data_IF_793090869860
#
_entry.id   IF_793090869860
#
_cell.length_a   1.000
_cell.length_b   1.000
_cell.length_c   1.000
_cell.angle_alpha   90.00
_cell.angle_beta   90.00
_cell.angle_gamma   90.00
#
_symmetry.space_group_name_H-M   'P 1'
#
loop_
_entity.id
_entity.type
_entity.pdbx_description
1 polymer ?
#
# COMPACT_ATOMS: atom_id res chain seq x y z
N UNK A 1 -17.47 -27.40 10.22
CA UNK A 1 -16.06 -27.88 10.21
C UNK A 1 -16.03 -26.54 9.34
N UNK A 2 -14.97 -25.21 9.50
CA UNK A 2 -14.89 -24.04 8.48
C UNK A 2 -13.92 -25.26 7.54
N UNK A 3 -13.79 -24.55 6.39
CA UNK A 3 -12.80 -25.45 5.11
C UNK A 3 -11.23 -24.30 5.82
N UNK A 4 -11.65 -22.86 6.22
CA UNK A 4 -10.54 -22.50 6.94
C UNK A 4 -10.03 -22.01 8.39
N UNK A 5 -9.17 -21.51 8.09
CA UNK A 5 -8.70 -22.07 9.70
C UNK A 5 -9.32 -20.48 10.89
N UNK A 6 -9.61 -20.85 11.64
CA UNK A 6 -9.68 -19.61 12.34
C UNK A 6 -8.94 -18.44 12.00
N UNK A 7 -9.53 -17.07 11.80
CA UNK A 7 -8.28 -15.54 11.73
C UNK A 7 -8.68 -14.68 12.77
N UNK A 8 -7.24 -14.31 13.14
CA UNK A 8 -7.28 -13.50 14.05
C UNK A 8 -7.85 -12.26 13.44
N UNK A 9 -8.62 -11.70 13.23
CA UNK A 9 -9.50 -10.46 12.64
C UNK A 9 -8.66 -9.13 13.25
N UNK A 10 -8.29 -9.44 14.18
CA UNK A 10 -7.59 -8.05 14.74
C UNK A 10 -6.39 -7.76 14.45
N UNK A 11 -5.82 -8.90 14.56
CA UNK A 11 -4.10 -8.69 13.88
C UNK A 11 -4.29 -8.50 12.07
N UNK A 12 -5.00 -9.18 11.18
CA UNK A 12 -5.12 -9.08 10.23
C UNK A 12 -5.32 -8.31 9.70
N UNK A 13 -6.62 -7.32 10.38
CA UNK A 13 -6.50 -6.16 9.72
C UNK A 13 -5.45 -4.70 10.15
N UNK A 14 -4.84 -5.10 11.30
CA UNK A 14 -3.80 -4.26 11.64
C UNK A 14 -2.72 -4.51 10.63
N UNK A 15 -2.85 -5.69 9.69
CA UNK A 15 -1.31 -5.74 9.35
C UNK A 15 -1.89 -5.37 8.13
N UNK A 16 -3.09 -5.20 7.28
CA UNK A 16 -3.80 -4.74 6.47
C UNK A 16 -3.96 -3.06 6.71
N UNK A 17 -3.73 -2.41 7.71
CA UNK A 17 -3.54 -1.27 7.69
C UNK A 17 -2.04 -0.40 7.76
N UNK A 18 -1.27 -1.57 8.02
CA UNK A 18 0.41 -0.85 8.48
C UNK A 18 0.66 -1.10 6.62
N UNK A 19 0.12 -1.91 5.84
CA UNK A 19 0.12 -2.25 4.66
C UNK A 19 -0.14 -1.36 3.57
N UNK A 20 -1.36 -0.78 3.87
CA UNK A 20 -2.33 0.44 3.03
C UNK A 20 -1.67 1.50 3.68
N UNK A 21 -1.08 1.98 4.50
CA UNK A 21 -0.35 3.20 4.86
C UNK A 21 0.86 3.57 4.92
N UNK A 22 1.31 2.83 4.08
CA UNK A 22 2.95 2.65 3.73
C UNK A 22 2.42 2.95 1.81
N UNK A 23 1.71 2.89 1.69
CA UNK A 23 1.32 3.56 0.09
C UNK A 23 1.85 4.52 -0.53
N UNK A 24 1.68 5.46 0.16
CA UNK A 24 2.09 7.18 -0.04
C UNK A 24 3.64 7.09 0.05
N UNK A 25 4.32 6.21 1.08
CA UNK A 25 5.63 6.49 0.88
C UNK A 25 6.43 5.43 -0.39
N UNK A 26 5.42 4.15 -0.51
CA UNK A 26 5.98 3.67 -2.10
C UNK A 26 5.94 4.40 -3.17
N UNK A 27 5.24 5.04 -3.04
CA UNK A 27 4.72 5.69 -4.14
C UNK A 27 5.55 6.68 -4.69
N UNK A 28 6.15 7.83 -3.54
CA UNK A 28 6.93 8.13 -3.77
C UNK A 28 8.38 8.00 -3.77
N UNK A 29 9.22 6.87 -3.31
CA UNK A 29 10.10 6.21 -4.10
C UNK A 29 9.78 5.42 -5.25
N UNK A 30 8.69 5.25 -5.71
CA UNK A 30 8.58 4.56 -7.14
C UNK A 30 8.70 5.90 -8.48
N UNK A 31 8.07 6.53 -7.81
CA UNK A 31 7.79 7.94 -8.65
C UNK A 31 8.82 9.13 -8.26
N UNK A 32 9.98 8.32 -8.07
CA UNK A 32 10.70 9.05 -7.08
C UNK A 32 11.35 9.94 -8.87
N UNK A 33 11.03 11.03 -8.95
CA UNK A 33 11.73 11.62 -10.03
C UNK A 33 13.36 11.74 -9.76
N UNK A 34 13.35 11.64 -8.57
CA UNK A 34 14.73 11.85 -7.99
C UNK A 34 15.92 11.23 -8.12
N UNK A 35 15.37 10.30 -8.99
CA UNK A 35 15.65 9.29 -10.51
C UNK A 35 16.94 10.18 -10.93
N UNK A 36 15.80 11.12 -11.48
CA UNK A 36 16.59 12.59 -12.81
C UNK A 36 17.72 13.02 -11.84
N UNK A 37 17.01 13.26 -10.69
CA UNK A 37 17.85 14.56 -9.94
C UNK A 37 19.39 13.84 -9.45
N UNK A 38 19.03 12.55 -8.79
CA UNK A 38 20.13 11.69 -8.64
C UNK A 38 21.35 11.43 -9.80
N UNK A 39 20.49 11.00 -10.56
CA UNK A 39 21.51 11.22 -12.06
C UNK A 39 21.93 12.65 -12.20
N UNK A 40 21.14 13.64 -11.95
CA UNK A 40 21.91 15.18 -12.56
C UNK A 40 23.06 15.27 -11.14
N UNK A 41 22.86 14.87 -10.66
CA UNK A 41 23.47 15.24 -9.05
C UNK A 41 24.78 14.42 -9.05
N UNK A 42 24.43 13.02 -10.07
CA UNK A 42 26.04 12.61 -9.83
C UNK A 42 26.52 13.10 -10.95
N UNK A 43 26.27 13.66 -12.19
CA UNK A 43 26.81 14.23 -13.21
C UNK A 43 27.77 14.79 -12.52
N UNK A 44 27.66 15.95 -11.89
CA UNK A 44 28.70 17.18 -10.80
C UNK A 44 29.13 16.60 -10.19
N UNK A 45 29.14 15.34 -9.42
CA UNK A 45 29.56 14.88 -8.57
C UNK A 45 31.16 14.22 -8.76
N UNK A 46 31.95 14.85 -8.31
CA UNK A 46 33.62 14.61 -8.79
C UNK A 46 33.78 13.67 -8.37
N UNK A 47 33.97 12.99 -8.59
CA UNK A 47 34.14 11.77 -7.66
C UNK A 47 35.09 11.22 -7.52
N UNK A 48 34.84 10.95 -6.95
CA UNK A 48 35.81 9.54 -6.52
C UNK A 48 35.29 8.48 -7.60
N UNK A 49 36.35 8.04 -7.86
CA UNK A 49 36.41 7.24 -9.15
C UNK A 49 35.31 6.06 -8.68
N UNK A 50 34.62 6.64 -8.66
CA UNK A 50 33.22 5.65 -8.82
C UNK A 50 32.98 4.49 -8.04
N UNK A 51 33.66 4.10 -7.06
CA UNK A 51 33.00 2.96 -6.04
C UNK A 51 31.83 3.82 -5.43
N UNK A 52 32.13 4.58 -4.09
CA UNK A 52 30.41 4.24 -4.39
C UNK A 52 29.60 4.89 -4.73
N UNK A 53 29.71 5.42 -5.69
CA UNK A 53 28.58 6.48 -6.58
C UNK A 53 27.94 5.52 -6.99
N UNK A 54 28.58 4.54 -7.99
CA UNK A 54 28.35 2.89 -8.19
C UNK A 54 27.49 2.28 -7.75
N UNK A 55 27.56 2.35 -5.96
CA UNK A 55 26.94 1.50 -5.33
C UNK A 55 25.54 1.99 -4.98
N UNK A 56 25.69 3.73 -4.91
CA UNK A 56 24.51 4.65 -4.57
C UNK A 56 23.12 4.14 -5.66
N UNK A 57 23.76 4.51 -6.86
CA UNK A 57 23.10 4.08 -8.25
C UNK A 57 21.83 3.06 -8.18
N UNK A 58 22.76 1.83 -7.88
CA UNK A 58 22.52 0.38 -7.50
C UNK A 58 21.73 0.56 -6.61
N UNK A 59 21.79 0.84 -5.61
CA UNK A 59 20.60 0.93 -4.58
C UNK A 59 19.41 1.45 -4.79
N UNK A 60 19.60 2.54 -6.13
CA UNK A 60 18.15 3.57 -5.63
C UNK A 60 17.59 2.55 -6.83
N UNK A 61 18.12 2.14 -7.62
CA UNK A 61 17.32 1.25 -8.74
C UNK A 61 16.55 0.39 -8.24
N UNK A 62 17.34 -0.82 -7.01
CA UNK A 62 16.86 -1.34 -6.33
C UNK A 62 15.46 -0.90 -5.99
N UNK A 63 15.50 -0.37 -4.91
CA UNK A 63 14.49 0.56 -4.40
C UNK A 63 13.22 0.80 -4.92
N UNK A 64 13.45 1.64 -6.71
CA UNK A 64 12.51 1.63 -6.80
C UNK A 64 12.13 0.70 -7.47
N UNK A 65 12.44 -0.34 -8.11
CA UNK A 65 12.09 -1.42 -8.42
C UNK A 65 11.04 -2.25 -7.00
N UNK A 66 11.56 -2.37 -5.96
CA UNK A 66 10.75 -2.82 -4.84
C UNK A 66 9.86 -2.49 -4.84
N UNK A 67 10.01 -0.53 -4.82
CA UNK A 67 8.77 0.01 -4.37
C UNK A 67 7.48 -0.22 -5.61
N UNK A 68 7.89 -0.48 -7.05
CA UNK A 68 7.10 -0.52 -8.40
C UNK A 68 6.42 -1.63 -7.82
N UNK A 69 7.26 -2.52 -7.28
CA UNK A 69 6.26 -4.18 -6.91
C UNK A 69 5.68 -3.85 -6.07
N UNK A 70 5.49 -3.55 -4.76
CA UNK A 70 4.90 -3.26 -3.91
C UNK A 70 3.64 -2.29 -4.38
N UNK A 71 3.95 -1.62 -4.73
CA UNK A 71 2.74 -0.20 -5.78
C UNK A 71 1.85 -1.21 -6.34
N UNK A 72 2.27 -1.97 -7.08
CA UNK A 72 1.79 -2.94 -7.87
C UNK A 72 0.83 -4.12 -7.00
N UNK A 73 1.40 -5.17 -5.80
CA UNK A 73 0.60 -6.11 -5.25
C UNK A 73 -0.82 -5.20 -4.20
N UNK A 74 -0.01 -4.35 -4.27
CA UNK A 74 -1.49 -3.64 -3.72
C UNK A 74 -2.62 -3.15 -3.92
N UNK A 75 -2.56 -2.52 -5.43
CA UNK A 75 -3.05 -1.92 -6.44
C UNK A 75 -3.94 -3.09 -7.14
N UNK A 76 -2.67 -4.59 -6.89
CA UNK A 76 -3.96 -5.42 -8.07
C UNK A 76 -5.43 -5.64 -6.88
N UNK A 77 -4.61 -5.89 -5.46
CA UNK A 77 -5.08 -6.37 -4.36
C UNK A 77 -6.48 -5.95 -3.87
N UNK A 78 -6.58 -3.86 -4.11
CA UNK A 78 -7.69 -3.26 -3.97
C UNK A 78 -8.77 -3.77 -5.26
N UNK A 79 -8.13 -2.83 -6.23
CA UNK A 79 -8.93 -3.46 -7.84
C UNK A 79 -9.11 -5.02 -7.59
N UNK A 80 -8.63 -5.90 -7.08
CA UNK A 80 -9.36 -6.77 -7.19
C UNK A 80 -10.35 -7.53 -6.41
N UNK A 81 -11.11 -6.51 -5.36
CA UNK A 81 -12.03 -6.72 -4.72
C UNK A 81 -13.36 -6.87 -5.49
N UNK A 82 -14.33 -7.58 -5.04
CA UNK A 82 -15.75 -7.92 -5.88
C UNK A 82 -16.41 -6.39 -5.29
N UNK A 83 -16.79 -5.93 -3.92
CA UNK A 83 -17.59 -5.05 -3.66
C UNK A 83 -17.07 -3.75 -4.38
N UNK A 84 -17.54 -2.90 -5.02
CA UNK A 84 -17.26 -1.58 -5.25
C UNK A 84 -17.05 -0.48 -4.09
N UNK A 85 -17.88 -0.99 -3.16
CA UNK A 85 -17.52 -0.20 -2.24
C UNK A 85 -16.60 -0.40 -0.95
N UNK A 86 -16.07 -1.27 -1.34
CA UNK A 86 -14.80 -1.53 -0.49
C UNK A 86 -13.41 -1.00 -1.31
N UNK A 87 -14.00 -1.42 -2.51
CA UNK A 87 -12.02 -0.85 -3.24
C UNK A 87 -13.05 0.92 -3.30
N UNK A 88 -13.52 1.48 -3.55
CA UNK A 88 -14.03 3.25 -3.31
C UNK A 88 -13.11 3.36 -2.16
N UNK A 89 -13.61 2.57 -0.83
CA UNK A 89 -13.28 3.24 0.31
C UNK A 89 -11.69 3.33 0.48
N UNK A 90 -11.07 2.19 0.29
CA UNK A 90 -9.53 1.67 0.68
C UNK A 90 -9.20 2.87 -0.63
N UNK A 91 -9.94 2.82 -2.00
CA UNK A 91 -9.13 3.98 -2.70
C UNK A 91 -8.97 5.28 -2.16
N UNK A 92 -10.12 6.08 -1.44
CA UNK A 92 -10.03 7.80 -1.08
C UNK A 92 -9.44 7.91 0.47
N UNK A 93 -9.22 6.24 0.84
CA UNK A 93 -8.68 6.89 2.30
C UNK A 93 -6.99 6.51 2.28
N UNK A 94 -6.97 5.53 1.48
CA UNK A 94 -4.88 5.66 1.76
C UNK A 94 -4.33 5.17 -0.15
N UNK A 95 -5.00 4.97 -0.96
CA UNK A 95 -4.10 5.36 -2.64
C UNK A 95 -4.42 6.38 -3.00
N UNK A 96 -5.50 7.15 -3.36
CA UNK A 96 -5.87 8.48 -3.44
C UNK A 96 -4.89 9.68 -2.87
N UNK A 97 -4.26 10.56 -4.17
CA UNK A 97 -3.03 11.48 -3.83
C UNK A 97 -3.67 12.77 -2.18
N UNK A 98 -4.82 12.65 -2.33
CA UNK A 98 -5.07 13.58 -1.06
C UNK A 98 -6.44 12.72 -0.29
N UNK A 99 -5.87 11.55 0.44
CA UNK A 99 -6.62 10.72 1.32
C UNK A 99 -7.64 11.83 2.35
N UNK A 100 -9.02 11.12 1.84
CA UNK A 100 -9.78 11.81 2.79
C UNK A 100 -9.86 11.00 3.84
N UNK A 101 -10.18 12.13 4.90
CA UNK A 101 -10.53 11.78 6.37
C UNK A 101 -12.17 10.90 6.26
N UNK A 102 -12.03 9.92 7.12
CA UNK A 102 -13.06 9.01 7.27
C UNK A 102 -14.57 9.42 7.58
N UNK A 103 -14.64 10.52 8.20
CA UNK A 103 -15.74 11.18 7.98
C UNK A 103 -16.26 11.65 6.98
N UNK A 104 -15.20 12.34 5.99
CA UNK A 104 -15.86 12.98 4.41
C UNK A 104 -16.39 11.98 3.72
N UNK A 105 -15.57 10.68 3.63
CA UNK A 105 -15.81 9.15 3.08
C UNK A 105 -16.95 9.02 3.41
N UNK A 106 -17.32 9.00 4.62
CA UNK A 106 -18.90 8.00 4.84
C UNK A 106 -19.82 8.94 4.83
N UNK A 107 -19.60 10.43 4.69
CA UNK A 107 -20.38 11.63 4.38
C UNK A 107 -20.89 11.31 2.94
N UNK A 108 -19.62 11.27 1.98
CA UNK A 108 -19.72 11.00 0.51
C UNK A 108 -20.79 9.71 0.21
N UNK A 109 -20.41 8.98 0.54
CA UNK A 109 -21.24 7.46 0.31
C UNK A 109 -22.93 7.25 1.71
N UNK A 110 -22.88 8.26 1.97
CA UNK A 110 -24.02 8.74 2.42
C UNK A 110 -24.27 7.26 3.72
N UNK A 111 -23.10 7.12 4.38
CA UNK A 111 -23.13 6.26 5.74
C UNK A 111 -22.82 6.87 7.05
N UNK A 112 -23.31 6.08 8.04
CA UNK A 112 -23.81 6.43 9.00
C UNK A 112 -22.14 6.00 9.67
N UNK A 113 -21.49 6.43 11.24
CA UNK A 113 -20.61 5.99 11.11
C UNK A 113 -20.32 4.94 11.38
N UNK A 114 -21.38 4.20 12.30
CA UNK A 114 -21.15 2.61 12.59
C UNK A 114 -21.05 2.01 11.26
N UNK A 115 -21.83 2.00 10.46
CA UNK A 115 -21.81 1.59 8.92
C UNK A 115 -20.43 1.80 8.06
N UNK A 116 -20.17 2.95 8.47
CA UNK A 116 -18.60 3.16 7.43
C UNK A 116 -17.53 2.23 8.22
N UNK A 117 -17.75 2.71 9.69
CA UNK A 117 -16.76 1.38 10.07
C UNK A 117 -16.62 -0.01 9.87
N UNK A 118 -17.71 -0.36 10.05
CA UNK A 118 -18.10 -2.02 9.76
C UNK A 118 -17.59 -2.20 8.16
N UNK A 119 -17.97 -1.54 7.18
CA UNK A 119 -17.78 -1.56 5.80
C UNK A 119 -16.24 -1.30 6.01
N UNK A 120 -15.14 -0.67 6.41
CA UNK A 120 -13.71 -0.58 6.33
C UNK A 120 -13.63 -1.88 6.67
N UNK A 121 -13.86 -2.54 8.00
CA UNK A 121 -13.12 -3.31 8.74
C UNK A 121 -13.38 -4.59 7.73
N UNK A 122 -14.58 -5.12 6.67
CA UNK A 122 -14.88 -5.58 6.45
C UNK A 122 -13.63 -5.86 4.59
N UNK A 123 -13.86 -4.33 4.21
CA UNK A 123 -12.98 -4.20 3.20
C UNK A 123 -10.92 -4.46 3.50
N UNK A 124 -10.59 -4.35 4.58
CA UNK A 124 -10.04 -4.64 5.26
C UNK A 124 -9.40 -5.79 5.29
N UNK A 125 -10.24 -6.47 5.71
CA UNK A 125 -10.10 -8.20 5.85
C UNK A 125 -9.95 -8.80 4.10
N UNK A 126 -10.71 -8.38 3.24
CA UNK A 126 -10.76 -8.87 1.85
C UNK A 126 -9.36 -8.50 1.00
N UNK A 127 -9.32 -7.39 1.51
CA UNK A 127 -7.78 -6.82 1.06
C UNK A 127 -6.57 -7.44 1.84
N UNK A 128 -6.54 -8.25 2.59
CA UNK A 128 -6.05 -9.14 3.54
C UNK A 128 -5.69 -10.40 2.57
N UNK A 129 -7.04 -11.16 2.01
CA UNK A 129 -7.21 -11.77 1.30
C UNK A 129 -6.63 -12.39 0.43
N UNK A 130 -6.81 -11.27 -0.66
CA UNK A 130 -5.85 -10.70 -1.66
C UNK A 130 -4.85 -10.39 -1.65
N UNK A 131 -4.15 -9.85 -0.84
CA UNK A 131 -2.83 -9.44 -1.21
C UNK A 131 -1.83 -10.06 -1.14
N UNK A 132 -1.03 -10.67 -1.80
CA UNK A 132 -0.07 -11.31 -2.01
C UNK A 132 -0.20 -12.86 -1.31
N UNK A 133 -1.88 -13.36 -2.05
CA UNK A 133 -2.36 -14.52 -1.68
C UNK A 133 -2.23 -14.86 0.02
N UNK A 134 -2.89 -13.51 0.96
CA UNK A 134 -3.20 -13.83 1.87
C UNK A 134 -1.85 -13.90 3.10
N UNK A 135 -0.82 -13.03 2.75
CA UNK A 135 0.42 -13.23 3.25
C UNK A 135 0.16 -12.30 4.64
N UNK A 136 -0.77 -11.35 4.74
CA UNK A 136 -1.03 -10.99 5.44
C UNK A 136 -1.62 -11.44 6.97
N UNK A 137 -2.95 -12.34 6.53
CA UNK A 137 -3.86 -13.23 7.47
C UNK A 137 -2.71 -13.78 8.29
N UNK A 138 -3.13 -13.69 9.56
CA UNK A 138 -2.65 -13.96 11.26
C UNK A 138 -4.11 -15.64 11.46
N UNK A 139 -3.48 -16.33 11.43
CA UNK A 139 -4.53 -17.59 12.28
C UNK A 139 -4.24 -17.56 13.53
N UNK A 140 -5.40 -18.13 14.27
CA UNK A 140 -5.24 -18.51 16.19
C UNK A 140 -4.60 -19.21 16.41
N UNK A 141 -4.52 -20.51 15.49
CA UNK A 141 -3.57 -21.49 16.07
C UNK A 141 -1.89 -21.81 15.57
#
# INVERSE_FOLDING_TARGET
MPFFPDINEAKTKENAKKILKGYPRWRRVANDTDGQRVTTTYSFMPRNPGRDTTSQVEKLAIRKVDAEIELDAIEQAVSGLHDPLYRRILFEKYLQWNCKKDETIAMDLSLSESSYYDILDKSLMAFAELYRNGEQIETLG
#
